data_IF_823271368654
#
_entry.id   IF_823271368654
#
_cell.length_a   1.000
_cell.length_b   1.000
_cell.length_c   1.000
_cell.angle_alpha   90.00
_cell.angle_beta   90.00
_cell.angle_gamma   90.00
#
_symmetry.space_group_name_H-M   'P 1'
#
loop_
_entity.id
_entity.type
_entity.pdbx_description
1 polymer ?
#
# COMPACT_ATOMS: atom_id res chain seq x y z
N UNK A 1 -19.40 -2.32 -9.74
CA UNK A 1 -18.03 -1.07 -9.54
C UNK A 1 -17.46 -0.84 -11.04
N UNK A 2 -17.64 -0.13 -11.57
CA UNK A 2 -17.05 0.35 -12.85
C UNK A 2 -15.75 0.97 -12.00
N UNK A 3 -14.83 0.25 -12.95
CA UNK A 3 -13.15 0.47 -12.27
C UNK A 3 -12.42 1.61 -13.05
N UNK A 4 -12.80 2.88 -12.66
CA UNK A 4 -12.51 4.12 -13.61
C UNK A 4 -11.11 4.17 -13.53
N UNK A 5 -10.01 4.24 -12.72
CA UNK A 5 -8.72 4.25 -12.80
C UNK A 5 -8.10 2.60 -11.82
N UNK A 6 -7.45 2.10 -12.77
CA UNK A 6 -6.25 0.73 -12.48
C UNK A 6 -5.32 1.23 -11.47
N UNK A 7 -5.59 0.39 -10.09
CA UNK A 7 -4.80 1.00 -8.89
C UNK A 7 -3.84 -0.87 -9.10
N UNK A 8 -2.68 -0.72 -9.27
CA UNK A 8 -1.53 -1.64 -8.67
C UNK A 8 -0.67 -1.37 -8.16
N UNK A 9 -0.11 -2.31 -7.15
CA UNK A 9 0.74 -2.96 -6.57
C UNK A 9 2.17 -2.32 -7.19
N UNK A 10 3.24 -1.87 -6.26
CA UNK A 10 4.54 -1.49 -6.48
C UNK A 10 5.49 -1.45 -5.38
N UNK A 11 6.78 -1.33 -5.74
CA UNK A 11 7.92 -1.39 -4.20
C UNK A 11 8.29 -0.11 -4.17
N UNK A 12 8.04 0.69 -3.45
CA UNK A 12 8.26 1.82 -3.59
C UNK A 12 9.63 2.44 -1.53
N UNK A 13 10.39 2.51 -2.16
CA UNK A 13 11.40 2.60 -0.90
C UNK A 13 10.58 1.57 0.16
N UNK A 14 11.07 -0.18 -0.26
CA UNK A 14 11.18 -1.22 0.29
C UNK A 14 9.63 -1.44 0.79
N UNK A 15 8.95 -0.54 0.72
CA UNK A 15 7.39 -0.55 0.95
C UNK A 15 6.82 -0.92 0.24
N UNK A 16 5.89 -1.98 0.06
CA UNK A 16 4.37 -2.27 -0.70
C UNK A 16 3.51 -1.06 -0.70
N UNK A 17 3.03 -0.09 -2.35
CA UNK A 17 2.33 1.37 -1.99
C UNK A 17 1.43 0.75 -3.23
N UNK A 18 0.56 1.57 -3.13
CA UNK A 18 -0.43 1.29 -4.00
C UNK A 18 -0.56 2.08 -5.09
N UNK A 19 -0.29 2.36 -6.10
CA UNK A 19 0.41 3.11 -7.11
C UNK A 19 -0.88 3.16 -8.46
N UNK A 20 -0.77 4.35 -9.22
CA UNK A 20 -1.56 4.48 -10.32
C UNK A 20 -0.71 5.06 -11.64
N UNK A 21 -0.97 4.25 -12.94
CA UNK A 21 -0.39 4.40 -14.23
C UNK A 21 -0.54 5.63 -14.40
N UNK A 22 0.69 6.67 -14.87
CA UNK A 22 0.64 8.06 -15.33
C UNK A 22 0.08 8.48 -16.32
N UNK A 23 0.18 7.67 -17.39
CA UNK A 23 -0.45 7.40 -18.64
C UNK A 23 -1.84 7.31 -19.18
N UNK A 24 -2.36 6.10 -18.14
CA UNK A 24 -3.64 6.13 -17.81
C UNK A 24 -4.58 6.85 -17.53
N UNK A 25 -3.76 7.66 -16.21
CA UNK A 25 -4.44 8.89 -15.78
C UNK A 25 -4.44 10.06 -16.08
N UNK A 26 -3.49 10.28 -17.08
CA UNK A 26 -3.39 11.17 -18.37
C UNK A 26 -4.98 11.14 -19.51
N UNK A 27 -4.58 10.28 -19.81
CA UNK A 27 -5.60 9.41 -20.69
C UNK A 27 -7.06 9.99 -20.41
N UNK A 28 -7.31 9.23 -19.22
CA UNK A 28 -8.46 9.68 -18.51
C UNK A 28 -8.98 11.23 -18.18
N UNK A 29 -7.77 11.88 -17.84
CA UNK A 29 -8.16 13.28 -17.53
C UNK A 29 -7.82 13.95 -18.71
N UNK A 30 -8.14 13.30 -20.05
CA UNK A 30 -8.26 14.13 -21.02
C UNK A 30 -7.06 15.19 -21.72
N UNK A 31 -6.25 15.36 -20.74
CA UNK A 31 -5.26 16.75 -20.82
C UNK A 31 -4.74 16.71 -21.71
N UNK A 32 -5.09 17.84 -22.81
CA UNK A 32 -4.79 18.49 -23.79
C UNK A 32 -2.94 18.52 -24.13
N UNK A 33 -2.34 18.53 -23.37
CA UNK A 33 -0.52 18.89 -23.32
C UNK A 33 -0.27 17.41 -23.40
N UNK A 34 1.11 17.36 -24.24
CA UNK A 34 1.91 16.42 -24.32
C UNK A 34 2.22 15.45 -23.22
N UNK A 35 1.96 14.44 -22.96
CA UNK A 35 2.22 13.02 -21.62
C UNK A 35 3.48 13.68 -20.73
N UNK A 36 4.60 14.00 -21.35
CA UNK A 36 5.86 13.97 -21.10
C UNK A 36 6.26 15.56 -20.69
N UNK A 37 5.95 16.36 -21.17
CA UNK A 37 5.72 18.10 -20.95
C UNK A 37 4.69 18.25 -19.55
N UNK A 38 3.66 17.59 -19.74
CA UNK A 38 2.81 17.47 -18.42
C UNK A 38 2.79 17.02 -17.42
N UNK A 39 3.57 15.58 -17.26
CA UNK A 39 4.14 14.98 -15.92
C UNK A 39 5.47 15.63 -15.51
N UNK A 40 6.19 16.28 -16.43
CA UNK A 40 7.87 16.65 -16.33
C UNK A 40 7.30 18.50 -15.40
N UNK A 41 6.42 18.82 -16.05
CA UNK A 41 5.97 20.22 -15.53
C UNK A 41 5.17 20.25 -14.08
N UNK A 42 4.33 19.23 -13.82
CA UNK A 42 3.59 18.77 -13.05
C UNK A 42 4.53 18.46 -11.62
N UNK A 43 5.41 17.49 -11.77
CA UNK A 43 6.62 17.42 -11.12
C UNK A 43 7.14 18.41 -10.64
N UNK A 44 7.72 19.14 -11.41
CA UNK A 44 8.63 20.69 -11.05
C UNK A 44 7.29 21.58 -10.30
N UNK A 45 6.12 21.57 -10.62
CA UNK A 45 5.20 22.94 -10.43
C UNK A 45 5.27 22.40 -9.03
N UNK A 46 4.78 21.35 -8.30
CA UNK A 46 4.37 20.82 -7.24
C UNK A 46 5.61 20.27 -6.33
N UNK A 47 6.50 20.35 -6.46
CA UNK A 47 8.01 19.47 -5.85
C UNK A 47 7.67 17.96 -5.87
N UNK A 48 7.27 17.48 -6.40
CA UNK A 48 6.81 15.94 -6.43
C UNK A 48 8.59 14.93 -6.36
N UNK A 49 8.70 14.04 -5.12
CA UNK A 49 10.58 13.65 -5.09
C UNK A 49 10.21 11.79 -5.70
N UNK A 50 10.92 11.85 -6.82
CA UNK A 50 11.24 9.98 -6.95
C UNK A 50 11.29 9.73 -5.35
N UNK A 51 11.35 8.12 -6.04
CA UNK A 51 11.32 7.21 -4.80
C UNK A 51 10.27 7.61 -3.55
N UNK A 52 9.20 8.75 -3.82
CA UNK A 52 8.35 8.80 -2.30
C UNK A 52 6.90 9.07 -3.05
N UNK A 53 6.98 9.83 -3.68
CA UNK A 53 5.67 10.31 -4.38
C UNK A 53 5.34 9.60 -5.94
N UNK A 54 6.60 9.00 -6.70
CA UNK A 54 6.45 8.19 -7.99
C UNK A 54 7.99 7.27 -8.08
N UNK A 55 7.48 6.58 -9.28
CA UNK A 55 9.36 5.96 -9.95
C UNK A 55 8.72 6.46 -11.06
N UNK A 56 9.31 6.12 -12.02
CA UNK A 56 10.18 5.86 -13.26
C UNK A 56 10.75 5.07 -13.69
N UNK A 57 10.49 4.48 -15.17
CA UNK A 57 10.90 3.27 -15.45
C UNK A 57 11.02 3.67 -16.53
N UNK A 58 12.44 3.56 -17.72
CA UNK A 58 12.76 3.26 -18.32
C UNK A 58 12.11 2.01 -19.47
N UNK A 59 11.32 1.84 -20.15
CA UNK A 59 10.64 1.20 -21.12
C UNK A 59 11.82 0.84 -22.50
N UNK A 60 12.52 -0.18 -22.63
CA UNK A 60 13.66 -0.39 -23.43
C UNK A 60 12.70 -1.28 -24.23
N UNK A 61 12.26 -1.45 -25.20
CA UNK A 61 11.79 -2.01 -26.21
C UNK A 61 13.02 -2.48 -27.22
N UNK A 62 13.05 -3.95 -26.50
CA UNK A 62 14.52 -4.86 -27.92
C UNK A 62 13.61 -4.73 -29.18
N UNK A 63 15.04 -5.10 -30.09
CA UNK A 63 14.80 -4.84 -31.43
C UNK A 63 13.84 -6.29 -31.99
N UNK A 64 13.05 -6.13 -33.17
CA UNK A 64 11.72 -6.91 -33.51
C UNK A 64 12.51 -8.51 -33.49
N UNK A 65 14.01 -8.54 -33.85
CA UNK A 65 14.56 -9.88 -34.28
C UNK A 65 14.92 -10.72 -33.45
N UNK A 66 14.91 -10.35 -32.28
CA UNK A 66 15.12 -11.59 -31.30
C UNK A 66 13.64 -12.96 -31.27
N UNK A 67 14.00 -13.77 -30.86
CA UNK A 67 13.16 -15.28 -30.36
C UNK A 67 12.27 -15.27 -29.30
N UNK A 68 10.66 -15.31 -29.79
CA UNK A 68 9.62 -14.77 -29.01
C UNK A 68 9.28 -15.17 -28.01
N UNK A 69 10.47 -15.90 -27.17
CA UNK A 69 10.75 -16.09 -25.78
C UNK A 69 10.73 -14.87 -24.77
N UNK A 70 11.65 -13.91 -25.54
CA UNK A 70 12.02 -12.81 -24.66
C UNK A 70 11.26 -11.10 -24.70
N UNK A 71 9.83 -11.76 -25.43
CA UNK A 71 9.03 -9.91 -26.22
C UNK A 71 8.90 -8.98 -25.01
N UNK A 72 8.65 -9.63 -23.49
CA UNK A 72 8.45 -8.85 -22.18
C UNK A 72 9.48 -8.76 -21.63
N UNK A 73 10.95 -8.75 -21.83
CA UNK A 73 12.12 -8.24 -20.73
C UNK A 73 12.04 -7.22 -19.92
N UNK A 74 10.78 -6.34 -19.44
CA UNK A 74 10.68 -5.32 -18.74
C UNK A 74 12.17 -4.94 -17.77
N UNK A 75 13.38 -4.72 -18.53
CA UNK A 75 14.12 -4.25 -17.41
C UNK A 75 14.24 -3.40 -16.22
N UNK A 76 13.04 -3.67 -14.97
CA UNK A 76 13.12 -2.51 -14.22
C UNK A 76 14.39 -2.41 -13.16
N UNK A 77 15.07 -1.40 -14.43
CA UNK A 77 16.03 -0.77 -13.44
C UNK A 77 15.48 0.74 -13.17
N UNK A 78 15.71 1.16 -11.92
CA UNK A 78 15.77 2.19 -11.75
C UNK A 78 17.07 3.33 -12.23
N UNK A 79 18.04 2.60 -12.32
CA UNK A 79 18.81 3.05 -13.40
C UNK A 79 18.50 3.60 -14.49
N UNK A 80 18.69 4.75 -15.05
CA UNK A 80 18.48 4.94 -16.63
C UNK A 80 19.65 5.11 -17.37
N UNK A 81 19.54 3.85 -18.11
CA UNK A 81 20.19 2.98 -18.75
C UNK A 81 19.52 3.36 -20.42
N UNK A 82 21.13 4.26 -20.55
CA UNK A 82 21.23 4.52 -22.15
C UNK A 82 21.17 3.70 -22.86
N UNK A 83 19.84 3.65 -23.80
CA UNK A 83 19.33 2.76 -24.83
C UNK A 83 20.44 2.89 -26.10
N UNK A 84 21.04 1.90 -26.56
CA UNK A 84 22.23 1.57 -27.95
C UNK A 84 21.43 2.52 -28.76
N UNK A 85 20.41 2.74 -29.09
CA UNK A 85 19.86 3.19 -30.43
C UNK A 85 18.11 4.05 -29.87
N UNK A 86 17.87 5.59 -30.21
CA UNK A 86 16.82 5.75 -30.06
C UNK A 86 16.24 6.41 -28.37
N UNK A 87 15.13 7.16 -28.54
CA UNK A 87 14.52 8.15 -27.08
C UNK A 87 13.80 6.97 -26.48
N UNK A 88 14.32 6.39 -25.12
CA UNK A 88 13.47 5.35 -24.74
C UNK A 88 12.09 6.18 -24.11
N UNK A 89 11.07 5.35 -23.71
CA UNK A 89 10.08 5.55 -23.72
C UNK A 89 9.97 5.32 -21.77
N UNK A 90 9.59 6.56 -21.12
CA UNK A 90 9.28 6.75 -19.75
C UNK A 90 7.85 6.52 -19.41
N UNK A 91 7.89 5.55 -18.65
CA UNK A 91 6.39 5.07 -17.66
C UNK A 91 6.67 5.64 -16.19
N UNK A 92 5.40 6.23 -15.76
CA UNK A 92 5.43 6.32 -14.20
C UNK A 92 4.72 6.19 -13.75
N UNK A 93 4.65 5.51 -12.65
CA UNK A 93 4.16 4.61 -11.23
C UNK A 93 3.83 6.12 -10.22
N UNK A 94 2.52 6.46 -10.22
CA UNK A 94 2.08 7.11 -8.98
C UNK A 94 1.66 7.04 -7.94
N UNK A 95 2.36 7.20 -6.37
CA UNK A 95 1.65 7.11 -5.49
C UNK A 95 -0.23 8.02 -5.64
N UNK A 96 -1.05 7.05 -4.58
CA UNK A 96 -2.10 7.41 -4.48
C UNK A 96 -2.63 8.96 -4.35
N UNK A 97 -1.59 9.33 -3.39
CA UNK A 97 -1.58 11.07 -2.64
C UNK A 97 -1.28 11.93 -3.70
N UNK A 98 -0.42 11.70 -4.43
CA UNK A 98 -0.08 12.22 -5.97
C UNK A 98 -0.78 12.09 -7.08
N UNK A 99 -1.35 11.09 -7.78
CA UNK A 99 -2.59 10.92 -8.58
C UNK A 99 -4.10 11.75 -7.76
N UNK A 100 -4.10 11.64 -6.53
CA UNK A 100 -5.30 12.02 -6.55
C UNK A 100 -5.07 13.90 -6.43
N UNK A 101 -3.54 14.48 -6.06
CA UNK A 101 -2.87 15.82 -6.50
C UNK A 101 -3.49 16.37 -7.60
N UNK A 102 -2.89 15.53 -8.33
CA UNK A 102 -3.31 15.88 -10.20
C UNK A 102 -4.70 16.26 -10.36
N UNK A 103 -5.18 15.28 -10.08
CA UNK A 103 -6.69 15.33 -10.34
C UNK A 103 -7.72 16.34 -9.76
N UNK A 104 -6.79 16.86 -8.52
CA UNK A 104 -7.45 18.15 -8.39
C UNK A 104 -7.03 19.53 -9.02
N UNK A 105 -5.47 19.19 -9.39
CA UNK A 105 -4.68 20.73 -10.16
C UNK A 105 -5.78 20.63 -11.56
N UNK A 106 -5.87 19.63 -12.31
CA UNK A 106 -6.23 20.04 -13.83
C UNK A 106 -7.54 20.67 -14.29
N UNK A 107 -8.47 20.62 -12.87
CA UNK A 107 -9.71 21.67 -13.13
C UNK A 107 -10.75 21.24 -13.97
N UNK A 108 -10.50 19.89 -14.69
CA UNK A 108 -11.59 19.27 -15.84
C UNK A 108 -12.65 18.76 -15.10
N UNK A 109 -13.77 18.63 -15.72
CA UNK A 109 -14.78 17.66 -15.51
C UNK A 109 -14.11 15.77 -15.40
N UNK A 110 -13.69 15.63 -15.77
CA UNK A 110 -13.16 14.37 -15.67
C UNK A 110 -12.10 13.86 -14.50
N UNK A 111 -11.13 15.42 -13.93
CA UNK A 111 -10.59 15.27 -12.85
C UNK A 111 -11.23 15.55 -11.21
N UNK A 112 -12.57 16.45 -11.91
CA UNK A 112 -14.19 16.39 -10.50
C UNK A 112 -14.20 14.63 -10.59
N UNK A 113 -14.62 14.01 -11.78
CA UNK A 113 -15.03 12.97 -11.65
C UNK A 113 -13.87 11.70 -11.10
N UNK A 114 -12.99 11.60 -11.30
CA UNK A 114 -11.32 11.12 -10.50
C UNK A 114 -11.23 11.44 -8.99
N UNK A 115 -11.84 12.34 -8.44
CA UNK A 115 -11.97 13.13 -7.21
C UNK A 115 -12.81 12.44 -6.04
N UNK A 116 -14.04 12.52 -6.86
CA UNK A 116 -15.32 11.95 -6.69
C UNK A 116 -14.85 10.28 -6.46
N UNK A 117 -14.53 9.74 -7.10
CA UNK A 117 -14.16 8.18 -7.60
C UNK A 117 -13.25 7.75 -6.34
N UNK A 118 -12.04 9.00 -5.90
CA UNK A 118 -11.04 8.43 -4.97
C UNK A 118 -11.69 8.46 -3.69
N UNK A 119 -12.69 9.76 -3.08
CA UNK A 119 -13.13 9.89 -1.77
C UNK A 119 -14.16 8.53 -1.83
N UNK A 120 -14.85 8.26 -2.77
CA UNK A 120 -15.83 6.79 -2.44
C UNK A 120 -14.86 5.70 -2.48
N UNK A 121 -13.82 5.64 -3.04
CA UNK A 121 -13.03 4.39 -2.62
C UNK A 121 -12.59 5.03 -1.04
N UNK A 122 -11.90 5.94 -0.79
CA UNK A 122 -11.48 6.54 0.95
C UNK A 122 -12.67 5.87 1.98
N UNK A 123 -13.95 6.41 1.68
CA UNK A 123 -14.96 6.55 2.46
C UNK A 123 -15.77 4.98 2.24
N UNK A 124 -15.70 4.04 1.81
CA UNK A 124 -15.43 2.77 1.38
C UNK A 124 -15.06 1.95 2.48
N UNK A 125 -13.71 2.15 1.98
CA UNK A 125 -12.17 1.91 2.91
C UNK A 125 -12.88 1.74 4.47
N UNK A 126 -12.90 3.34 4.57
CA UNK A 126 -13.22 3.61 6.08
C UNK A 126 -14.38 3.15 6.69
N UNK A 127 -15.86 2.83 6.01
CA UNK A 127 -16.58 1.97 6.14
C UNK A 127 -16.32 0.39 6.57
N UNK A 128 -15.54 0.48 5.93
CA UNK A 128 -15.12 -1.26 5.88
C UNK A 128 -13.95 -1.62 7.35
N UNK A 129 -12.94 -0.47 7.55
CA UNK A 129 -11.74 -0.21 8.58
C UNK A 129 -12.88 -0.36 10.44
N UNK A 130 -13.71 0.18 9.72
CA UNK A 130 -14.70 1.15 11.25
C UNK A 130 -15.88 -0.44 11.62
N UNK A 131 -16.10 -1.22 10.51
CA UNK A 131 -16.45 -2.37 11.29
C UNK A 131 -16.04 -3.57 11.38
N UNK A 132 -14.44 -3.58 11.27
CA UNK A 132 -13.43 -4.30 12.08
C UNK A 132 -13.05 -3.89 13.53
N UNK A 133 -13.20 -2.72 13.65
CA UNK A 133 -12.82 -1.82 14.97
C UNK A 133 -13.82 -1.55 15.95
N UNK A 134 -15.22 -2.01 15.79
CA UNK A 134 -16.37 -2.01 16.83
C UNK A 134 -16.78 -3.15 16.78
N UNK A 135 -16.12 -3.73 18.01
CA UNK A 135 -16.11 -5.45 18.24
C UNK A 135 -17.64 -5.20 19.17
N UNK A 136 -18.46 -5.11 18.28
CA UNK A 136 -19.30 -4.91 19.25
C UNK A 136 -20.37 -6.58 19.83
N UNK A 137 -19.65 -7.55 19.80
CA UNK A 137 -19.87 -9.40 20.75
C UNK A 137 -19.90 -8.90 21.68
N UNK A 138 -19.96 -7.54 22.02
CA UNK A 138 -19.53 -7.44 24.28
C UNK A 138 -20.45 -6.25 24.43
N UNK A 139 -21.26 -5.36 23.15
CA UNK A 139 -22.11 -4.32 23.94
C UNK A 139 -23.30 -4.51 24.99
N UNK A 140 -23.20 -3.93 25.93
CA UNK A 140 -24.05 -4.43 27.04
C UNK A 140 -25.65 -4.10 26.40
N UNK A 141 -26.64 -5.45 26.81
CA UNK A 141 -27.91 -5.04 26.14
C UNK A 141 -28.98 -3.98 26.57
N UNK A 142 -29.84 -3.53 25.92
CA UNK A 142 -30.71 -2.45 25.84
C UNK A 142 -31.07 -2.59 27.53
N UNK A 143 -31.45 -3.50 27.81
CA UNK A 143 -31.66 -3.98 29.44
C UNK A 143 -31.36 -3.84 30.39
N UNK A 144 -30.24 -3.50 30.48
CA UNK A 144 -28.83 -4.11 31.26
C UNK A 144 -29.44 -3.23 32.55
N UNK A 145 -29.58 -2.01 32.77
CA UNK A 145 -30.13 -1.79 34.37
C UNK A 145 -31.03 -2.54 34.86
N UNK A 146 -32.17 -3.11 34.35
CA UNK A 146 -33.22 -4.22 34.74
C UNK A 146 -32.75 -5.31 34.85
N UNK A 147 -31.62 -5.76 34.23
CA UNK A 147 -30.76 -7.18 35.17
C UNK A 147 -30.51 -7.08 36.45
N UNK A 148 -30.65 -8.56 36.95
CA UNK A 148 -30.20 -8.66 38.17
C UNK A 148 -28.60 -9.48 38.29
N UNK A 149 -28.15 -9.38 39.62
CA UNK A 149 -26.50 -9.47 39.49
C UNK A 149 -25.97 -10.77 38.96
N UNK A 150 -26.78 -11.97 38.95
CA UNK A 150 -26.48 -12.91 38.39
C UNK A 150 -26.28 -13.18 36.79
N UNK A 151 -27.61 -12.70 35.69
CA UNK A 151 -27.63 -12.13 34.14
C UNK A 151 -26.44 -10.96 33.94
N UNK A 152 -25.99 -9.77 34.82
CA UNK A 152 -24.93 -9.02 34.46
C UNK A 152 -23.66 -9.87 34.53
N UNK A 153 -23.53 -10.68 35.90
CA UNK A 153 -22.26 -11.19 35.70
C UNK A 153 -21.77 -12.53 34.46
N UNK A 154 -23.02 -12.89 33.88
CA UNK A 154 -22.92 -13.95 32.57
C UNK A 154 -22.26 -13.15 31.91
N UNK A 155 -23.01 -11.69 31.38
CA UNK A 155 -22.72 -10.80 30.20
C UNK A 155 -21.11 -10.55 30.32
N UNK A 156 -20.83 -10.24 31.73
CA UNK A 156 -19.30 -9.12 31.65
C UNK A 156 -18.83 -10.64 31.92
N UNK A 157 -18.95 -12.16 32.02
CA UNK A 157 -17.78 -12.87 31.85
C UNK A 157 -17.29 -13.28 30.24
N UNK A 158 -17.67 -13.29 29.45
CA UNK A 158 -17.66 -13.35 27.91
C UNK A 158 -16.50 -12.45 27.76
N UNK A 159 -16.39 -11.12 27.54
CA UNK A 159 -15.04 -10.21 27.53
C UNK A 159 -14.31 -10.53 28.10
N UNK A 160 -14.51 -11.03 29.30
CA UNK A 160 -13.30 -10.94 30.29
C UNK A 160 -12.09 -12.06 30.33
N UNK A 161 -13.56 -13.10 29.91
CA UNK A 161 -12.59 -14.52 29.20
C UNK A 161 -11.91 -14.40 28.06
N UNK A 162 -12.39 -14.19 27.10
CA UNK A 162 -11.72 -13.46 25.84
C UNK A 162 -10.28 -12.39 25.88
N UNK A 163 -10.15 -11.84 27.00
CA UNK A 163 -9.62 -10.79 26.89
C UNK A 163 -8.56 -11.61 27.92
N UNK A 164 -8.69 -12.63 28.57
CA UNK A 164 -7.97 -13.15 29.62
C UNK A 164 -7.24 -14.56 28.68
N UNK A 165 -8.04 -14.90 27.22
CA UNK A 165 -7.29 -15.43 26.17
C UNK A 165 -6.49 -15.34 25.23
N UNK A 166 -6.45 -13.90 25.28
CA UNK A 166 -5.64 -13.11 24.26
C UNK A 166 -4.21 -12.96 25.56
N UNK A 167 -4.53 -12.65 26.24
CA UNK A 167 -3.45 -12.13 27.48
C UNK A 167 -2.77 -13.85 27.52
N UNK A 168 -3.11 -14.69 27.53
CA UNK A 168 -2.21 -16.03 27.54
C UNK A 168 -1.54 -16.40 25.92
N UNK A 169 -1.68 -15.88 25.16
CA UNK A 169 -1.44 -15.72 23.98
C UNK A 169 -0.12 -15.60 23.66
N UNK A 170 -0.41 -13.80 24.26
CA UNK A 170 0.69 -13.24 24.17
C UNK A 170 1.58 -13.89 25.38
N UNK A 171 1.60 -14.48 26.71
CA UNK A 171 2.52 -14.82 27.67
C UNK A 171 3.06 -16.22 26.75
N UNK A 172 2.37 -16.84 25.87
CA UNK A 172 3.25 -18.00 25.16
C UNK A 172 4.02 -17.59 24.24
N UNK A 173 3.95 -16.41 23.37
CA UNK A 173 4.80 -15.94 21.98
C UNK A 173 6.24 -15.46 23.08
N UNK A 174 5.96 -14.58 24.37
CA UNK A 174 6.68 -13.96 24.78
C UNK A 174 7.89 -15.39 25.50
N UNK A 175 7.10 -16.09 25.83
CA UNK A 175 8.22 -17.56 26.29
C UNK A 175 8.81 -18.30 25.20
N UNK A 176 8.56 -17.81 24.32
CA UNK A 176 8.92 -18.75 22.88
C UNK A 176 9.98 -17.87 22.15
N UNK A 177 9.80 -16.32 22.47
CA UNK A 177 11.07 -15.11 22.68
C UNK A 177 11.86 -15.14 23.26
N UNK A 178 11.91 -16.07 24.64
CA UNK A 178 13.02 -15.59 25.68
C UNK A 178 13.64 -17.15 25.22
N UNK A 179 13.28 -18.31 24.95
CA UNK A 179 13.57 -19.55 24.49
C UNK A 179 14.90 -19.31 23.54
N UNK A 180 14.08 -18.69 22.22
CA UNK A 180 14.73 -17.71 21.50
C UNK A 180 15.97 -17.04 21.67
N UNK A 181 16.04 -16.31 22.22
CA UNK A 181 16.79 -15.57 22.53
C UNK A 181 17.85 -16.26 23.64
N UNK A 182 17.49 -17.23 24.33
CA UNK A 182 18.39 -17.81 24.96
C UNK A 182 19.15 -18.72 24.08
N UNK A 183 18.88 -19.75 23.11
CA UNK A 183 19.38 -20.41 22.44
C UNK A 183 20.47 -19.30 21.30
N UNK A 184 20.15 -18.44 20.77
CA UNK A 184 21.25 -16.97 20.10
C UNK A 184 22.69 -16.75 21.21
N UNK A 185 21.85 -16.69 22.65
CA UNK A 185 23.25 -16.39 23.31
C UNK A 185 24.08 -17.62 23.82
N UNK A 186 23.49 -18.74 23.13
CA UNK A 186 24.22 -19.97 23.82
C UNK A 186 25.18 -19.99 22.25
N UNK A 187 24.33 -19.99 21.19
CA UNK A 187 25.35 -20.13 19.82
C UNK A 187 26.30 -19.09 20.07
N UNK A 188 26.24 -18.26 20.22
CA UNK A 188 27.48 -16.84 20.24
C UNK A 188 28.51 -17.10 21.35
N UNK A 189 28.43 -17.80 22.43
CA UNK A 189 29.00 -17.93 23.84
C UNK A 189 29.81 -19.54 22.95
N UNK A 190 29.25 -20.29 21.72
CA UNK A 190 30.17 -21.63 21.29
C UNK A 190 30.81 -20.73 20.49
N UNK A 191 30.30 -19.95 19.38
CA UNK A 191 31.21 -19.42 18.42
C UNK A 191 32.66 -18.60 18.71
N UNK A 192 32.41 -17.81 20.05
CA UNK A 192 33.63 -17.05 20.63
C UNK A 192 34.03 -18.33 21.39
N UNK A 193 33.75 -19.11 21.76
CA UNK A 193 35.17 -20.55 22.16
C UNK A 193 35.74 -21.13 21.42
N UNK A 194 35.16 -20.86 20.10
CA UNK A 194 35.59 -21.62 19.37
C UNK A 194 36.81 -20.69 18.57
N UNK A 195 36.91 -19.84 18.83
CA UNK A 195 37.44 -18.96 17.74
C UNK A 195 38.65 -18.34 18.66
N UNK A 196 38.78 -18.63 19.60
CA UNK A 196 39.80 -18.17 21.13
C UNK A 196 40.66 -19.26 21.28
#
# INVERSE_FOLDING_TARGET
MNILIKITEQTIDQKTVQTVNARELHTFLEVKSNFRDWIKNRIEDYGFLENKDFISFAKILAKPNAPQENQDFMSFTQKRVKPKSGRPSIEYHLTLDMAKELSMVERNEKGRQARRYFIECEKKLKSQSVEYDVDRRFDLPSHWEGMNAGEKALYLLGPIHVRLIDAFRVDEENRKYKALIKEAKQVLARSVTKAA
#
